data_IF_913160950985
#
_entry.id   IF_913160950985
#
_cell.length_a   1.000
_cell.length_b   1.000
_cell.length_c   1.000
_cell.angle_alpha   90.00
_cell.angle_beta   90.00
_cell.angle_gamma   90.00
#
_symmetry.space_group_name_H-M   'P 1'
#
loop_
_entity.id
_entity.type
_entity.pdbx_description
1 polymer ?
#
# COMPACT_ATOMS: atom_id res chain seq x y z
N UNK A 1 -22.21 19.71 -5.66
CA UNK A 1 -21.03 19.20 -5.51
C UNK A 1 -22.26 17.70 -5.37
N UNK A 2 -22.01 16.62 -7.00
CA UNK A 2 -22.56 15.36 -7.26
C UNK A 2 -21.53 14.70 -5.94
N UNK A 3 -22.82 13.80 -5.39
CA UNK A 3 -22.08 12.57 -4.37
C UNK A 3 -21.09 12.09 -4.36
N UNK A 4 -20.24 11.60 -5.71
CA UNK A 4 -19.23 10.99 -5.67
C UNK A 4 -18.50 11.77 -5.26
N UNK A 5 -17.71 13.41 -5.85
CA UNK A 5 -17.19 14.44 -5.72
C UNK A 5 -17.15 14.67 -3.97
N UNK A 6 -18.52 14.66 -3.39
CA UNK A 6 -18.18 14.86 -2.04
C UNK A 6 -17.61 13.70 -1.55
N UNK A 7 -17.87 12.24 -1.30
CA UNK A 7 -17.10 11.36 -1.49
C UNK A 7 -15.70 11.29 -1.10
N UNK A 8 -14.98 11.77 -2.41
CA UNK A 8 -13.76 11.96 -3.02
C UNK A 8 -12.92 12.84 -2.37
N UNK A 9 -13.73 13.84 -2.07
CA UNK A 9 -13.06 14.88 -1.26
C UNK A 9 -13.03 14.49 0.71
N UNK A 10 -14.04 14.08 0.83
CA UNK A 10 -14.02 13.30 2.21
C UNK A 10 -13.17 12.39 2.37
N UNK A 11 -12.78 11.00 1.37
CA UNK A 11 -12.13 10.41 1.85
C UNK A 11 -10.33 10.85 1.39
N UNK A 12 -10.34 11.91 1.00
CA UNK A 12 -8.77 12.50 0.64
C UNK A 12 -8.43 13.62 1.79
N UNK A 13 -9.46 14.06 2.35
CA UNK A 13 -9.49 14.72 4.01
C UNK A 13 -9.14 13.91 5.12
N UNK A 14 -9.47 12.58 4.89
CA UNK A 14 -9.52 11.56 5.72
C UNK A 14 -7.85 10.82 5.61
N UNK A 15 -7.06 10.52 4.30
CA UNK A 15 -6.30 10.69 3.73
C UNK A 15 -5.16 11.69 4.69
N UNK A 16 -5.52 13.02 4.42
CA UNK A 16 -4.84 14.10 5.50
C UNK A 16 -4.39 14.30 6.73
N UNK A 17 -5.90 13.53 7.26
CA UNK A 17 -5.81 13.57 8.80
C UNK A 17 -5.12 12.32 9.35
N UNK A 18 -5.07 10.99 8.78
CA UNK A 18 -4.18 9.99 8.63
C UNK A 18 -3.09 10.54 8.93
N UNK A 19 -2.33 11.10 8.24
CA UNK A 19 -1.01 11.35 8.02
C UNK A 19 -0.64 12.39 8.99
N UNK A 20 -1.36 13.20 8.96
CA UNK A 20 -1.19 14.62 10.04
C UNK A 20 -1.14 14.46 12.02
N UNK A 21 -2.03 13.25 11.78
CA UNK A 21 -2.78 13.00 13.63
C UNK A 21 -2.93 11.42 13.47
N UNK A 22 -2.81 10.81 12.93
CA UNK A 22 -2.94 8.69 12.90
C UNK A 22 -4.48 8.78 12.94
N UNK A 23 -4.59 7.19 12.96
CA UNK A 23 -5.89 6.76 12.43
C UNK A 23 -7.00 6.74 13.51
N UNK A 24 -6.69 7.36 14.96
CA UNK A 24 -7.77 7.49 15.47
C UNK A 24 -8.55 8.90 15.50
N UNK A 25 -7.79 10.00 14.95
CA UNK A 25 -7.83 11.74 14.36
C UNK A 25 -9.03 11.22 12.88
N UNK A 26 -9.10 10.07 12.05
CA UNK A 26 -10.18 9.67 11.07
C UNK A 26 -11.47 9.49 11.73
N UNK A 27 -12.18 10.85 11.67
CA UNK A 27 -13.59 10.68 12.58
C UNK A 27 -14.71 11.14 11.16
N UNK A 28 -15.52 11.12 11.20
CA UNK A 28 -17.12 11.60 10.45
C UNK A 28 -16.56 13.20 10.95
N UNK A 29 -17.15 13.57 12.05
CA UNK A 29 -16.35 15.18 12.75
C UNK A 29 -15.48 15.59 12.06
N UNK A 30 -14.04 14.53 12.25
CA UNK A 30 -13.17 15.77 11.86
C UNK A 30 -13.40 16.20 10.22
N UNK A 31 -13.20 15.23 9.66
CA UNK A 31 -13.23 15.38 8.07
C UNK A 31 -14.31 15.91 7.45
N UNK A 32 -15.84 15.71 7.87
CA UNK A 32 -16.71 16.58 7.87
C UNK A 32 -16.37 18.23 8.00
N UNK A 33 -15.61 18.87 9.22
CA UNK A 33 -15.07 19.75 9.51
C UNK A 33 -14.29 20.29 8.51
N UNK A 34 -12.79 19.12 7.68
CA UNK A 34 -12.19 19.76 7.15
C UNK A 34 -12.63 19.95 5.53
N UNK A 35 -13.82 19.56 5.37
CA UNK A 35 -14.69 19.91 3.99
C UNK A 35 -15.54 20.47 4.64
N UNK A 36 -15.90 21.52 5.07
CA UNK A 36 -17.23 22.07 5.44
C UNK A 36 -17.91 21.66 5.02
N UNK A 37 -18.27 20.73 5.20
CA UNK A 37 -19.53 19.76 5.71
C UNK A 37 -20.27 19.53 7.02
N UNK A 38 -21.49 19.22 7.43
CA UNK A 38 -22.07 18.81 8.48
C UNK A 38 -21.75 17.12 8.73
N UNK A 39 -21.59 16.88 10.02
CA UNK A 39 -21.64 15.27 10.30
C UNK A 39 -23.25 14.27 9.94
N UNK A 40 -23.88 15.05 9.92
CA UNK A 40 -24.81 13.92 9.24
C UNK A 40 -24.61 14.18 8.33
N UNK A 41 -24.36 14.88 7.14
CA UNK A 41 -23.90 14.67 5.74
C UNK A 41 -22.86 13.41 5.64
N UNK A 42 -21.78 13.52 6.44
CA UNK A 42 -20.52 12.18 6.11
C UNK A 42 -21.27 11.12 6.26
N UNK A 43 -22.15 11.00 7.76
CA UNK A 43 -22.99 9.67 8.25
C UNK A 43 -23.95 9.32 7.24
N UNK A 44 -24.47 10.05 6.46
CA UNK A 44 -25.30 9.22 5.37
C UNK A 44 -24.54 9.17 4.09
N UNK A 45 -22.91 9.29 3.71
CA UNK A 45 -22.20 8.81 2.99
C UNK A 45 -21.36 7.58 2.99
N UNK A 46 -21.20 7.41 4.11
CA UNK A 46 -20.38 6.23 5.07
C UNK A 46 -21.34 5.41 6.15
N UNK A 47 -22.15 5.95 6.31
CA UNK A 47 -22.79 5.00 7.86
C UNK A 47 -22.32 5.06 8.97
N UNK A 48 -21.04 5.37 8.69
CA UNK A 48 -20.35 4.91 9.82
C UNK A 48 -18.41 5.40 10.25
N UNK A 49 -18.25 5.84 11.16
CA UNK A 49 -16.36 5.72 11.07
C UNK A 49 -15.57 4.47 10.44
N UNK A 50 -15.78 3.63 11.02
CA UNK A 50 -15.34 2.07 10.36
C UNK A 50 -15.61 1.73 8.60
N UNK A 51 -16.87 2.27 8.02
CA UNK A 51 -16.75 2.54 6.66
C UNK A 51 -15.69 3.84 6.24
N UNK A 52 -16.05 4.94 6.49
CA UNK A 52 -15.00 5.91 6.12
C UNK A 52 -13.40 5.52 6.02
N UNK A 53 -12.82 4.82 7.52
CA UNK A 53 -11.90 4.34 7.41
C UNK A 53 -11.73 3.20 6.12
N UNK A 54 -13.06 2.39 6.10
CA UNK A 54 -12.09 1.03 5.14
C UNK A 54 -12.31 1.88 3.63
N UNK A 55 -13.21 2.77 3.60
CA UNK A 55 -13.32 2.99 2.42
C UNK A 55 -11.82 4.28 1.81
N UNK A 56 -11.00 4.70 3.01
CA UNK A 56 -9.48 5.44 3.33
C UNK A 56 -8.81 4.07 2.47
N UNK A 57 -9.07 2.90 2.95
CA UNK A 57 -8.15 1.83 3.01
C UNK A 57 -7.88 1.48 1.87
N UNK A 58 -9.22 1.44 1.04
CA UNK A 58 -9.42 1.06 -0.49
C UNK A 58 -8.81 2.13 -1.32
N UNK A 59 -8.90 3.54 -0.89
CA UNK A 59 -8.39 4.35 -1.96
C UNK A 59 -7.00 4.35 -1.15
N UNK A 60 -6.21 4.33 -0.71
CA UNK A 60 -4.73 4.07 -0.29
C UNK A 60 -4.52 2.83 -1.28
N UNK A 61 -4.88 1.40 -0.83
CA UNK A 61 -4.53 0.29 -1.63
C UNK A 61 -4.57 0.38 -3.48
N UNK A 62 -5.45 1.67 -3.53
CA UNK A 62 -6.02 1.82 -5.44
C UNK A 62 -5.06 2.42 -5.76
N UNK A 63 -4.62 3.52 -4.65
CA UNK A 63 -3.34 4.84 -5.35
C UNK A 63 -2.57 3.69 -5.55
N UNK A 64 -1.73 3.46 -3.83
CA UNK A 64 -0.53 2.68 -4.26
C UNK A 64 -0.29 1.37 -5.28
N UNK A 65 -1.04 0.57 -5.33
CA UNK A 65 -0.86 -0.50 -6.29
C UNK A 65 -1.30 -0.05 -8.08
N UNK A 66 -1.90 1.08 -7.98
CA UNK A 66 -1.32 2.13 -9.27
C UNK A 66 -0.47 2.25 -9.35
N UNK A 67 0.30 2.95 -8.70
CA UNK A 67 1.74 3.80 -8.61
C UNK A 67 2.52 2.37 -8.95
N UNK A 68 2.44 1.52 -8.44
CA UNK A 68 3.58 0.31 -8.51
C UNK A 68 3.19 -0.55 -9.73
N UNK A 69 2.09 -0.75 -9.87
CA UNK A 69 1.82 -1.27 -11.20
C UNK A 69 2.12 -0.32 -12.55
N UNK A 70 2.64 1.15 -12.83
CA UNK A 70 3.16 1.82 -13.37
C UNK A 70 4.97 1.50 -13.31
N UNK A 71 5.58 1.82 -11.87
CA UNK A 71 6.62 1.28 -12.20
C UNK A 71 7.30 0.08 -12.51
N UNK A 72 6.04 -0.93 -12.22
CA UNK A 72 6.65 -2.64 -12.43
C UNK A 72 6.95 -2.24 -14.27
N UNK A 73 5.33 -1.93 -14.66
CA UNK A 73 5.80 -1.90 -16.12
C UNK A 73 6.96 -1.46 -16.61
N UNK A 74 7.30 0.09 -15.92
CA UNK A 74 8.33 0.48 -16.67
C UNK A 74 10.08 -0.24 -16.55
N UNK A 75 9.30 -0.93 -15.32
CA UNK A 75 11.14 -1.91 -14.85
C UNK A 75 11.12 -2.86 -15.84
N UNK A 76 10.55 -3.64 -16.23
CA UNK A 76 9.89 -4.62 -17.36
C UNK A 76 10.21 -4.32 -18.69
N UNK A 77 10.41 -2.50 -19.03
CA UNK A 77 9.98 -1.98 -20.45
C UNK A 77 12.10 -1.51 -20.29
N UNK A 78 12.47 -1.50 -18.94
CA UNK A 78 14.18 -1.49 -19.03
C UNK A 78 14.28 0.04 -18.92
N UNK A 79 13.29 1.09 -18.21
CA UNK A 79 13.48 2.33 -18.27
C UNK A 79 12.52 2.17 -16.84
N UNK A 80 13.05 1.64 -16.16
CA UNK A 80 12.38 2.00 -14.31
C UNK A 80 13.29 1.06 -13.94
N UNK A 81 13.06 0.81 -12.35
CA UNK A 81 13.96 0.06 -11.53
C UNK A 81 13.19 -0.91 -10.56
N UNK A 82 13.36 -1.70 -10.41
CA UNK A 82 12.89 -2.92 -9.09
C UNK A 82 12.74 -2.01 -7.81
N UNK A 83 13.76 -1.02 -7.32
CA UNK A 83 13.90 -0.23 -6.49
C UNK A 83 12.70 0.76 -6.48
N UNK A 84 12.82 1.54 -7.30
CA UNK A 84 10.78 2.17 -7.15
C UNK A 84 10.15 1.86 -6.80
N UNK A 85 9.74 0.05 -7.22
CA UNK A 85 8.57 -0.43 -6.60
C UNK A 85 8.76 -0.79 -5.23
N UNK A 86 9.90 -1.24 -4.71
CA UNK A 86 10.31 -1.61 -3.33
C UNK A 86 10.18 0.02 -2.18
N UNK A 87 10.23 1.06 -2.56
CA UNK A 87 10.56 2.23 -2.03
C UNK A 87 8.74 2.79 -2.09
N UNK A 88 8.10 2.21 -3.59
CA UNK A 88 6.62 2.99 -3.61
C UNK A 88 5.81 1.66 -2.53
N UNK A 89 5.91 0.27 -1.72
CA UNK A 89 5.16 -0.37 -1.09
C UNK A 89 5.99 -0.12 0.26
N UNK A 90 6.83 0.72 0.51
CA UNK A 90 7.98 0.35 2.08
C UNK A 90 6.92 2.04 2.29
N UNK A 91 6.90 3.13 1.20
CA UNK A 91 6.63 4.61 1.68
C UNK A 91 4.61 4.20 2.19
N UNK A 92 4.22 3.25 1.10
CA UNK A 92 2.57 3.56 1.19
C UNK A 92 2.27 2.77 3.05
N UNK A 93 3.04 2.04 3.44
CA UNK A 93 3.20 1.68 5.03
C UNK A 93 3.33 2.45 5.73
N UNK A 94 4.50 3.41 5.59
CA UNK A 94 5.44 4.09 6.68
C UNK A 94 4.59 5.45 6.10
N UNK A 95 5.05 6.28 5.26
CA UNK A 95 4.91 7.56 5.02
C UNK A 95 3.88 7.82 4.49
N UNK A 96 2.93 6.76 4.32
CA UNK A 96 1.38 7.27 3.61
C UNK A 96 0.45 6.85 4.73
N UNK A 97 0.79 6.39 6.00
CA UNK A 97 -0.15 5.38 7.37
C UNK A 97 -0.51 4.23 7.58
N UNK A 98 -0.20 4.11 6.01
CA UNK A 98 -1.04 2.37 5.57
C UNK A 98 -0.79 1.45 7.12
N UNK A 99 0.65 1.32 7.53
CA UNK A 99 0.74 0.70 8.67
C UNK A 99 -0.09 0.82 10.05
N UNK A 100 -0.27 1.87 10.41
CA UNK A 100 -0.98 2.71 11.04
C UNK A 100 -2.50 2.46 11.22
N UNK A 101 -2.91 2.73 9.85
CA UNK A 101 -4.50 2.63 9.35
C UNK A 101 -4.85 0.48 9.54
N UNK A 102 -4.37 0.43 9.09
CA UNK A 102 -4.02 -1.62 9.03
C UNK A 102 -4.04 -2.01 10.79
N UNK A 103 -3.50 -1.66 11.49
CA UNK A 103 -3.12 -2.13 12.87
C UNK A 103 -4.79 -1.55 13.35
N UNK A 104 -4.89 -0.15 13.60
CA UNK A 104 -5.87 -0.02 14.39
C UNK A 104 -7.32 -0.64 13.63
N UNK A 105 -7.45 -0.44 12.14
CA UNK A 105 -8.57 -1.74 11.79
C UNK A 105 -8.42 -3.04 12.66
N UNK A 106 -6.94 -3.65 12.86
CA UNK A 106 -7.55 -4.94 13.29
C UNK A 106 -7.66 -4.83 15.00
N UNK A 107 -6.71 -3.78 15.37
CA UNK A 107 -7.37 -3.91 16.91
C UNK A 107 -8.73 -3.48 16.77
N UNK A 108 -9.17 -3.13 15.97
CA UNK A 108 -10.86 -2.56 16.43
C UNK A 108 -11.77 -3.65 16.03
N UNK A 109 -11.19 -5.04 16.11
CA UNK A 109 -12.05 -6.06 15.92
C UNK A 109 -13.06 -5.80 14.88
N UNK A 110 -12.79 -5.33 13.49
CA UNK A 110 -12.85 -5.51 12.31
C UNK A 110 -12.93 -6.82 11.45
N UNK A 111 -13.27 -7.60 11.17
CA UNK A 111 -12.90 -8.91 10.30
C UNK A 111 -13.22 -8.22 8.97
N UNK A 112 -12.28 -8.96 8.42
CA UNK A 112 -12.48 -8.60 7.04
C UNK A 112 -11.26 -6.67 6.75
N UNK A 113 -11.65 -6.23 7.46
CA UNK A 113 -10.90 -5.10 7.61
C UNK A 113 -10.02 -4.72 6.55
N UNK A 114 -8.71 -6.08 6.49
CA UNK A 114 -7.90 -5.30 5.71
C UNK A 114 -8.24 -6.23 4.34
N UNK A 115 -9.52 -6.89 3.82
CA UNK A 115 -9.50 -7.69 2.59
C UNK A 115 -9.53 -6.71 1.15
N UNK A 116 -9.88 -5.28 1.54
CA UNK A 116 -9.89 -4.76 -0.20
C UNK A 116 -8.29 -4.15 -0.33
N UNK A 117 -7.72 -4.22 0.66
CA UNK A 117 -6.12 -3.96 0.49
C UNK A 117 -5.01 -5.35 0.06
N UNK A 118 -5.78 -6.52 0.64
CA UNK A 118 -5.29 -7.76 0.18
C UNK A 118 -5.78 -8.27 -1.00
N UNK A 119 -7.22 -7.94 -1.34
CA UNK A 119 -7.56 -7.77 -3.02
C UNK A 119 -6.94 -7.13 -4.11
N UNK A 120 -6.26 -6.11 -3.67
CA UNK A 120 -6.03 -4.88 -4.65
C UNK A 120 -4.83 -4.90 -4.88
N UNK A 121 -4.18 -6.06 -4.30
CA UNK A 121 -2.70 -6.27 -4.18
C UNK A 121 -2.68 -7.79 -5.29
N UNK A 122 -3.51 -8.72 -4.58
CA UNK A 122 -3.96 -9.61 -5.67
C UNK A 122 -4.13 -9.39 -7.32
N UNK A 123 -4.96 -8.08 -7.31
CA UNK A 123 -5.51 -7.65 -8.41
C UNK A 123 -4.46 -7.72 -9.38
N UNK A 124 -3.34 -6.27 -9.20
CA UNK A 124 -1.99 -5.96 -9.21
C UNK A 124 -1.47 -7.23 -9.82
N UNK A 125 -1.14 -8.51 -9.00
CA UNK A 125 -0.01 -9.39 -9.59
C UNK A 125 -1.33 -10.10 -10.52
N UNK A 126 -2.17 -10.21 -10.93
CA UNK A 126 -2.61 -10.53 -12.02
C UNK A 126 -2.94 -9.85 -13.27
N UNK A 127 -2.59 -8.48 -12.68
CA UNK A 127 -3.02 -7.66 -13.97
C UNK A 127 -1.46 -7.71 -14.60
N UNK A 128 -0.31 -8.09 -13.29
CA UNK A 128 0.99 -7.80 -14.22
C UNK A 128 1.27 -9.41 -14.66
N UNK A 129 0.90 -9.95 -14.50
CA UNK A 129 0.71 -11.53 -14.97
C UNK A 129 -0.43 -12.35 -15.62
N UNK A 130 -0.57 -12.00 -16.27
CA UNK A 130 -1.36 -13.05 -17.36
C UNK A 130 -1.27 -14.05 -17.18
N UNK A 131 -2.26 -15.31 -17.57
CA UNK A 131 -2.60 -16.31 -17.36
C UNK A 131 -1.59 -17.02 -18.38
N UNK A 132 -0.80 -17.01 -19.22
CA UNK A 132 -0.07 -17.76 -19.88
C UNK A 132 1.64 -17.66 -19.78
N UNK A 133 1.46 -17.18 -18.52
CA UNK A 133 3.13 -17.63 -18.16
C UNK A 133 2.98 -18.99 -17.25
N UNK A 134 4.30 -19.74 -16.94
CA UNK A 134 4.69 -20.74 -16.18
C UNK A 134 4.06 -20.56 -14.84
N UNK A 135 3.21 -21.63 -14.26
CA UNK A 135 2.89 -21.78 -12.98
C UNK A 135 3.42 -21.41 -12.09
N UNK A 136 5.07 -21.65 -11.77
CA UNK A 136 6.05 -21.91 -10.94
C UNK A 136 6.56 -19.87 -11.04
N UNK A 137 6.43 -19.06 -12.38
CA UNK A 137 6.70 -18.07 -12.44
C UNK A 137 6.16 -17.12 -11.58
N UNK A 138 4.24 -17.86 -11.89
CA UNK A 138 3.51 -16.76 -11.04
C UNK A 138 3.70 -16.78 -9.36
N UNK A 139 3.47 -18.29 -8.90
CA UNK A 139 4.26 -18.81 -7.35
C UNK A 139 5.05 -18.04 -7.05
N UNK A 140 5.99 -17.81 -7.83
CA UNK A 140 7.39 -16.86 -7.12
C UNK A 140 7.00 -15.62 -6.89
N UNK A 141 6.44 -15.55 -7.69
CA UNK A 141 5.59 -13.57 -8.00
C UNK A 141 4.82 -13.03 -6.78
N UNK A 142 3.89 -13.69 -6.24
CA UNK A 142 3.20 -14.28 -5.28
C UNK A 142 3.76 -14.38 -3.39
N UNK A 143 4.96 -15.31 -3.72
CA UNK A 143 5.88 -15.80 -2.37
C UNK A 143 6.56 -13.99 -1.90
N UNK A 144 7.22 -13.31 -3.38
CA UNK A 144 8.26 -12.43 -3.11
C UNK A 144 6.99 -11.25 -3.08
N UNK A 145 6.03 -10.87 -3.35
CA UNK A 145 4.53 -9.78 -2.79
C UNK A 145 4.42 -10.61 -1.42
N UNK A 146 4.13 -11.19 -1.18
CA UNK A 146 4.29 -11.65 0.19
C UNK A 146 5.22 -11.23 1.26
N UNK A 147 6.51 -11.58 0.72
CA UNK A 147 7.67 -10.91 1.80
C UNK A 147 7.79 -9.39 1.59
N UNK A 148 7.43 -8.99 0.26
CA UNK A 148 7.77 -7.27 0.39
C UNK A 148 6.86 -6.33 1.09
N UNK A 149 5.46 -7.15 0.86
CA UNK A 149 4.31 -6.85 1.81
C UNK A 149 4.60 -6.62 3.41
N UNK A 150 4.97 -8.20 3.73
CA UNK A 150 5.49 -8.16 5.19
C UNK A 150 6.87 -7.28 5.95
N UNK A 151 7.84 -7.34 5.02
CA UNK A 151 9.11 -6.65 5.34
C UNK A 151 8.24 -4.92 5.36
N UNK A 152 7.82 -4.50 4.46
CA UNK A 152 7.65 -3.24 4.32
C UNK A 152 6.54 -2.71 6.19
N UNK A 153 5.50 -3.65 6.07
CA UNK A 153 4.66 -3.54 7.29
C UNK A 153 5.60 -3.44 8.44
N UNK A 154 5.93 -4.61 8.47
CA UNK A 154 6.98 -4.71 9.46
C UNK A 154 8.52 -3.36 9.63
N UNK A 155 8.89 -2.90 8.88
CA UNK A 155 9.69 -1.81 9.13
C UNK A 155 9.13 -0.37 9.54
N UNK A 156 7.89 -0.19 8.75
CA UNK A 156 6.93 0.82 9.32
C UNK A 156 6.74 0.54 10.62
N UNK A 157 6.30 -0.76 11.08
CA UNK A 157 5.62 -0.49 12.80
C UNK A 157 6.99 -0.89 13.76
N UNK A 158 8.47 -1.18 13.29
CA UNK A 158 8.98 -0.98 14.23
C UNK A 158 10.52 -1.20 13.71
N UNK A 159 10.76 -1.36 12.70
CA UNK A 159 11.87 -0.76 11.51
C UNK A 159 13.45 0.10 12.60
N UNK A 160 12.58 1.04 12.48
CA UNK A 160 13.65 2.39 12.91
C UNK A 160 14.64 1.72 14.27
N UNK A 161 13.45 1.34 15.25
CA UNK A 161 13.97 1.09 16.63
C UNK A 161 14.53 -0.32 16.52
N UNK A 162 14.57 -1.73 15.67
CA UNK A 162 15.02 -2.65 15.62
C UNK A 162 16.37 -2.09 14.73
N UNK A 163 16.57 -1.39 13.92
CA UNK A 163 17.90 -0.85 13.32
C UNK A 163 18.54 -0.41 14.04
N UNK A 164 18.18 0.31 14.89
CA UNK A 164 19.13 1.13 16.09
C UNK A 164 19.73 -0.03 17.05
N UNK A 165 18.92 -0.74 17.61
CA UNK A 165 19.18 -2.07 18.39
C UNK A 165 20.23 -2.54 17.85
N UNK A 166 19.91 -3.14 16.90
CA UNK A 166 21.00 -4.09 15.72
C UNK A 166 21.92 -3.71 15.44
N UNK A 167 22.18 -2.23 15.35
CA UNK A 167 23.94 -1.25 14.66
C UNK A 167 23.77 -1.38 13.57
N UNK A 168 22.29 -1.77 12.44
CA UNK A 168 22.39 -1.39 11.49
C UNK A 168 21.61 -0.25 10.76
N UNK A 169 21.81 -0.29 9.53
CA UNK A 169 21.11 1.48 8.88
C UNK A 169 19.53 0.70 8.42
N UNK A 170 18.57 1.39 8.90
CA UNK A 170 17.20 1.29 8.59
C UNK A 170 17.19 0.57 6.80
N UNK A 171 18.02 1.70 6.49
CA UNK A 171 17.68 1.08 4.78
C UNK A 171 18.06 -0.03 4.25
N UNK A 172 18.61 -0.90 5.50
CA UNK A 172 19.45 -2.09 4.99
C UNK A 172 18.15 -2.99 4.40
N UNK A 173 17.12 -3.22 4.95
CA UNK A 173 15.67 -3.66 4.49
C UNK A 173 15.31 -3.47 2.99
N UNK A 174 15.66 -2.46 2.71
CA UNK A 174 15.03 -2.17 1.34
C UNK A 174 16.14 -2.39 0.39
N UNK A 175 17.04 -2.57 0.73
CA UNK A 175 18.23 -2.94 -0.18
C UNK A 175 17.84 -4.25 -0.04
N UNK A 176 17.37 -5.30 0.97
CA UNK A 176 17.63 -6.56 0.79
C UNK A 176 16.36 -6.78 0.03
N UNK A 177 15.29 -6.20 0.30
CA UNK A 177 13.74 -6.85 -0.28
C UNK A 177 13.81 -5.90 -2.11
N UNK A 178 14.70 -5.06 -2.51
CA UNK A 178 15.26 -4.91 -3.73
C UNK A 178 15.66 -6.22 -4.64
N UNK A 179 17.33 -6.47 -3.84
CA UNK A 179 17.44 -7.85 -3.95
C UNK A 179 17.09 -8.94 -4.13
N UNK A 180 15.78 -9.45 -3.08
CA UNK A 180 14.79 -9.71 -3.15
C UNK A 180 13.89 -10.26 -4.70
N UNK A 181 13.76 -8.86 -4.67
CA UNK A 181 12.65 -8.54 -5.98
C UNK A 181 13.18 -8.80 -7.59
N UNK A 182 14.55 -8.31 -7.93
CA UNK A 182 15.65 -8.35 -8.77
C UNK A 182 15.70 -10.05 -8.88
N UNK A 183 15.89 -10.37 -7.93
CA UNK A 183 16.22 -12.64 -8.25
C UNK A 183 14.89 -12.90 -8.50
N UNK A 184 13.78 -12.36 -8.00
CA UNK A 184 12.64 -12.94 -8.24
C UNK A 184 12.00 -12.49 -10.00
N UNK A 185 12.56 -11.54 -10.51
CA UNK A 185 12.42 -11.26 -11.64
C UNK A 185 12.98 -11.83 -12.95
N UNK A 186 14.10 -12.27 -12.22
CA UNK A 186 15.48 -12.61 -13.00
C UNK A 186 14.60 -14.65 -13.24
N UNK A 187 14.23 -14.79 -12.36
CA UNK A 187 13.84 -16.37 -12.01
C UNK A 187 12.74 -16.48 -12.95
N UNK A 188 11.80 -15.14 -13.17
CA UNK A 188 10.42 -15.34 -14.04
C UNK A 188 10.39 -14.87 -15.67
N UNK A 189 12.28 -14.66 -15.90
CA UNK A 189 12.32 -14.14 -17.17
C UNK A 189 11.73 -12.39 -17.81
N UNK A 190 11.62 -11.84 -16.46
CA UNK A 190 10.81 -10.59 -16.32
C UNK A 190 11.83 -9.34 -16.95
N UNK A 191 13.43 -9.75 -16.32
CA UNK A 191 14.54 -8.66 -16.99
C UNK A 191 14.88 -9.53 -17.56
N UNK A 192 15.84 -8.96 -18.47
CA UNK A 192 17.09 -9.43 -19.00
C UNK A 192 18.46 -9.66 -18.31
N UNK A 193 19.72 -10.19 -18.32
CA UNK A 193 20.40 -9.99 -17.52
C UNK A 193 21.80 -8.99 -18.18
N UNK A 194 21.50 -8.87 -19.09
CA UNK A 194 22.42 -8.24 -20.16
C UNK A 194 22.15 -6.76 -20.63
N UNK A 195 20.82 -6.44 -20.04
CA UNK A 195 20.46 -4.87 -20.15
C UNK A 195 21.14 -3.72 -18.91
N UNK A 196 22.54 -3.56 -19.20
CA UNK A 196 23.14 -2.62 -18.14
C UNK A 196 22.88 -1.33 -18.78
N UNK A 197 22.13 -0.44 -17.40
CA UNK A 197 22.26 0.75 -17.79
C UNK A 197 22.75 1.75 -18.76
#
# INVERSE_FOLDING_TARGET
>A
MPQEESRRAAVEAARTLLIEAGPQAVTLKAVAARIGRTHANLLHHFGSAAELQKALAVHLAATVCGSIGDAARAARAGIGSPREIVDLAFDAFDREGGAALATWMMLSGNEGALDPIVEAIHRLIDELHPQEQEHDAKLTMHETTQALVLLALGDALIGERLAKSLGVRRETVRERATAMLVTSYLEAGVMNPGAEP
#
